data_IF_106001967351
#
_entry.id   IF_106001967351
#
_cell.length_a   1.000
_cell.length_b   1.000
_cell.length_c   1.000
_cell.angle_alpha   90.00
_cell.angle_beta   90.00
_cell.angle_gamma   90.00
#
_symmetry.space_group_name_H-M   'P 1'
#
loop_
_entity.id
_entity.type
_entity.pdbx_description
1 polymer ?
#
# COMPACT_ATOMS: atom_id res chain seq x y z
N UNK A 1 37.87 70.42 27.77
CA UNK A 1 37.28 69.60 26.67
C UNK A 1 37.71 68.27 26.63
N UNK A 2 36.58 67.39 26.48
CA UNK A 2 36.97 65.82 26.93
C UNK A 2 36.43 65.39 25.65
N UNK A 3 37.12 65.12 25.39
CA UNK A 3 37.25 63.94 24.00
C UNK A 3 36.45 62.48 24.05
N UNK A 4 35.16 62.62 23.74
CA UNK A 4 34.82 61.26 24.04
C UNK A 4 35.15 60.39 23.10
N UNK A 5 34.87 59.09 23.30
CA UNK A 5 36.57 58.12 23.14
C UNK A 5 35.31 57.59 21.55
N UNK A 6 35.18 57.71 20.50
CA UNK A 6 33.90 57.42 19.35
C UNK A 6 33.74 55.43 19.59
N UNK A 7 34.95 55.09 19.19
CA UNK A 7 35.50 53.75 19.22
C UNK A 7 34.80 52.67 20.56
N UNK A 8 34.50 53.40 21.77
CA UNK A 8 33.82 52.66 22.63
C UNK A 8 32.29 52.66 22.80
N UNK A 9 31.87 53.48 21.54
CA UNK A 9 30.87 53.72 21.85
C UNK A 9 30.58 52.16 21.02
N UNK A 10 30.88 52.48 19.50
CA UNK A 10 30.70 51.69 18.56
C UNK A 10 30.69 50.17 19.24
N UNK A 11 31.24 49.58 19.96
CA UNK A 11 31.70 48.85 20.75
C UNK A 11 30.32 48.22 21.80
N UNK A 12 29.57 49.10 22.85
CA UNK A 12 28.88 48.91 23.19
C UNK A 12 27.47 48.75 22.30
N UNK A 13 26.96 49.72 21.18
CA UNK A 13 25.89 49.33 20.37
C UNK A 13 26.29 47.71 19.66
N UNK A 14 27.29 47.90 19.20
CA UNK A 14 27.53 45.78 18.88
C UNK A 14 27.00 44.84 19.68
N UNK A 15 27.63 45.29 21.15
CA UNK A 15 27.08 44.43 22.16
C UNK A 15 25.26 44.33 22.61
N UNK A 16 24.85 45.29 22.36
CA UNK A 16 23.34 45.57 22.94
C UNK A 16 22.50 44.72 21.56
N UNK A 17 23.06 44.70 20.08
CA UNK A 17 23.11 44.21 19.02
C UNK A 17 22.79 42.90 19.20
N UNK A 18 23.79 42.22 19.70
CA UNK A 18 23.94 41.04 20.06
C UNK A 18 23.24 40.47 20.86
N UNK A 19 23.01 41.14 22.06
CA UNK A 19 21.85 40.75 22.65
C UNK A 19 20.40 41.00 23.05
N UNK A 20 20.32 41.66 21.76
CA UNK A 20 19.15 41.77 21.32
C UNK A 20 18.70 40.27 20.12
N UNK A 21 19.73 39.95 19.67
CA UNK A 21 19.83 38.70 19.00
C UNK A 21 19.86 37.22 19.78
N UNK A 22 20.58 37.30 20.84
CA UNK A 22 20.68 35.83 21.67
C UNK A 22 19.39 36.21 22.06
N UNK A 23 18.91 36.98 22.65
CA UNK A 23 16.81 37.16 23.03
C UNK A 23 16.05 36.43 22.05
N UNK A 24 16.08 36.80 21.02
CA UNK A 24 15.34 36.52 19.70
C UNK A 24 15.74 34.86 19.89
N UNK A 25 17.08 34.44 19.68
CA UNK A 25 17.45 33.18 19.52
C UNK A 25 16.58 31.88 20.50
N UNK A 26 16.61 32.69 22.04
CA UNK A 26 15.74 31.67 23.10
C UNK A 26 14.15 31.80 22.78
N UNK A 27 14.07 32.82 22.48
CA UNK A 27 12.58 32.73 22.06
C UNK A 27 12.03 31.75 20.69
N UNK A 28 13.02 31.74 19.57
CA UNK A 28 13.15 30.73 18.73
C UNK A 28 13.16 29.74 18.98
N UNK A 29 14.21 29.44 19.84
CA UNK A 29 14.48 28.12 20.67
C UNK A 29 13.00 27.19 21.25
N UNK A 30 12.68 28.20 22.16
CA UNK A 30 11.41 27.64 23.27
C UNK A 30 10.64 27.83 22.57
N UNK A 31 10.09 28.39 20.90
CA UNK A 31 9.06 27.83 20.29
C UNK A 31 9.23 26.87 19.08
N UNK A 32 10.75 26.27 18.94
CA UNK A 32 10.82 24.76 18.36
C UNK A 32 10.15 23.90 19.30
N UNK A 33 10.73 23.70 20.85
CA UNK A 33 10.82 22.84 21.60
C UNK A 33 8.83 22.85 21.72
N UNK A 34 8.12 24.25 21.77
CA UNK A 34 6.91 23.83 21.95
C UNK A 34 6.27 23.05 20.64
N UNK A 35 6.91 22.94 19.46
CA UNK A 35 6.60 22.78 18.31
C UNK A 35 6.37 21.35 18.58
N UNK A 36 7.75 20.53 18.98
CA UNK A 36 8.29 19.27 18.85
C UNK A 36 7.29 18.70 19.70
N UNK A 37 6.88 19.36 20.69
CA UNK A 37 6.29 18.53 21.94
C UNK A 37 4.43 18.48 21.48
N UNK A 38 4.30 19.41 20.58
CA UNK A 38 2.92 19.62 19.79
C UNK A 38 2.72 18.18 18.57
N UNK A 39 3.92 18.41 18.12
CA UNK A 39 4.39 17.15 17.09
C UNK A 39 3.98 15.32 17.61
N UNK A 40 4.84 15.35 18.69
CA UNK A 40 4.51 13.72 19.09
C UNK A 40 3.68 14.13 19.91
N UNK A 41 2.78 14.56 20.41
CA UNK A 41 1.11 14.75 21.14
C UNK A 41 0.35 13.90 19.88
N UNK A 42 0.03 14.95 18.41
CA UNK A 42 -0.21 14.19 17.23
C UNK A 42 -0.25 13.07 17.06
N UNK A 43 1.39 12.61 17.08
CA UNK A 43 1.75 11.44 16.90
C UNK A 43 1.30 9.91 17.38
N UNK A 44 1.06 10.29 18.57
CA UNK A 44 0.82 9.53 19.61
C UNK A 44 -0.87 9.67 19.25
N UNK A 45 -1.49 10.72 19.19
CA UNK A 45 -2.98 10.80 18.77
C UNK A 45 -3.58 9.54 17.91
N UNK A 46 -2.70 9.77 16.93
CA UNK A 46 -2.66 9.46 15.48
C UNK A 46 -2.33 7.88 15.56
N UNK A 47 -1.56 7.44 16.20
CA UNK A 47 -1.14 5.99 16.28
C UNK A 47 -2.43 5.47 17.67
N UNK A 48 -2.81 6.18 18.59
CA UNK A 48 -4.04 5.76 19.00
C UNK A 48 -4.91 5.24 18.60
N UNK A 49 -5.43 6.56 17.90
CA UNK A 49 -6.42 6.08 16.74
C UNK A 49 -6.77 4.96 15.40
N UNK A 50 -5.57 5.00 15.27
CA UNK A 50 -4.98 3.52 14.13
C UNK A 50 -5.55 2.52 14.92
N UNK A 51 -4.39 2.45 16.34
CA UNK A 51 -4.98 1.19 17.04
C UNK A 51 -6.74 0.69 17.35
N UNK A 52 -7.25 1.59 17.71
CA UNK A 52 -8.56 1.83 17.82
C UNK A 52 -9.41 1.58 16.69
N UNK A 53 -8.85 1.97 15.53
CA UNK A 53 -9.98 1.28 14.11
C UNK A 53 -9.78 0.39 14.00
N UNK A 54 -8.05 0.06 13.94
CA UNK A 54 -8.20 -1.81 13.64
C UNK A 54 -8.61 -2.69 14.87
N UNK A 55 -9.25 -2.68 16.00
CA UNK A 55 -9.43 -3.24 17.17
C UNK A 55 -11.12 -3.04 16.62
N UNK A 56 -11.38 -2.30 16.00
CA UNK A 56 -12.82 -1.84 16.36
C UNK A 56 -13.24 -2.73 14.63
N UNK A 57 -12.21 -2.75 13.46
CA UNK A 57 -12.52 -3.68 12.31
C UNK A 57 -12.86 -5.25 12.92
N UNK A 58 -11.02 -5.32 13.62
CA UNK A 58 -11.03 -6.48 13.85
C UNK A 58 -12.34 -7.28 14.83
N UNK A 59 -12.74 -6.29 15.88
CA UNK A 59 -14.08 -6.91 16.24
C UNK A 59 -15.50 -6.92 15.56
N UNK A 60 -15.59 -6.48 14.56
CA UNK A 60 -16.87 -6.38 13.50
C UNK A 60 -16.66 -7.76 12.78
N UNK A 61 -15.31 -7.86 12.36
CA UNK A 61 -14.99 -9.33 11.71
C UNK A 61 -15.23 -10.56 12.66
N UNK A 62 -14.63 -10.56 13.57
CA UNK A 62 -15.12 -11.73 14.59
C UNK A 62 -16.27 -12.34 14.63
N UNK A 63 -17.66 -10.90 14.72
CA UNK A 63 -18.84 -11.17 15.01
C UNK A 63 -19.59 -11.45 13.91
N UNK A 64 -19.03 -10.81 12.24
CA UNK A 64 -19.56 -11.47 11.27
C UNK A 64 -19.18 -13.01 10.77
N UNK A 65 -18.20 -13.02 11.56
CA UNK A 65 -17.49 -15.03 11.24
C UNK A 65 -18.02 -15.61 11.90
N UNK A 66 -18.43 -15.16 13.51
CA UNK A 66 -18.85 -15.93 14.39
C UNK A 66 -20.69 -16.47 14.04
N UNK A 67 -21.27 -14.92 13.40
CA UNK A 67 -23.01 -15.26 13.01
C UNK A 67 -22.98 -15.84 11.64
N UNK A 68 -22.08 -16.04 10.89
CA UNK A 68 -21.90 -16.58 9.63
C UNK A 68 -21.87 -18.38 10.32
N UNK A 69 -20.77 -18.84 11.03
CA UNK A 69 -20.83 -20.36 11.92
C UNK A 69 -21.85 -20.75 12.91
N UNK A 70 -22.66 -19.57 13.68
CA UNK A 70 -23.61 -19.87 14.08
C UNK A 70 -25.15 -20.44 13.19
N UNK A 71 -25.10 -19.81 12.10
CA UNK A 71 -25.94 -19.92 10.82
C UNK A 71 -25.67 -20.96 9.82
N UNK A 72 -24.75 -21.80 9.84
CA UNK A 72 -24.45 -22.88 9.24
C UNK A 72 -25.39 -24.25 10.14
N UNK A 73 -26.22 -24.70 9.27
CA UNK A 73 -26.79 -26.13 9.78
C UNK A 73 -25.95 -27.38 10.35
N UNK A 74 -26.25 -27.69 11.85
CA UNK A 74 -25.57 -28.77 12.09
C UNK A 74 -25.13 -29.97 11.06
N UNK A 75 -23.80 -29.47 10.74
CA UNK A 75 -23.25 -30.33 9.64
C UNK A 75 -21.69 -29.93 8.88
N UNK A 76 -21.44 -29.04 9.19
CA UNK A 76 -19.76 -28.60 9.33
C UNK A 76 -19.89 -27.91 7.87
N UNK A 77 -20.51 -27.06 6.76
CA UNK A 77 -20.61 -26.69 5.49
C UNK A 77 -21.14 -25.21 5.41
N UNK A 78 -20.46 -24.44 5.66
CA UNK A 78 -20.83 -23.14 5.26
C UNK A 78 -20.45 -23.10 3.75
N UNK A 79 -21.29 -23.69 3.02
CA UNK A 79 -20.77 -23.36 1.74
C UNK A 79 -20.81 -21.85 1.72
N UNK A 80 -20.28 -21.35 1.64
CA UNK A 80 -19.74 -20.24 0.70
C UNK A 80 -19.95 -20.79 -0.80
N UNK A 81 -20.75 -20.28 -1.55
CA UNK A 81 -21.40 -20.81 -3.00
C UNK A 81 -20.00 -20.68 -3.95
N UNK A 82 -18.92 -21.77 -3.61
CA UNK A 82 -18.20 -21.61 -4.51
C UNK A 82 -18.07 -22.04 -5.87
N UNK A 83 -18.69 -20.74 -6.18
CA UNK A 83 -18.91 -20.46 -8.01
C UNK A 83 -17.92 -21.07 -8.23
N UNK A 84 -18.39 -22.63 -8.92
CA UNK A 84 -17.27 -23.27 -9.54
C UNK A 84 -17.16 -22.25 -11.22
N UNK A 85 -15.84 -21.84 -10.70
CA UNK A 85 -15.55 -20.96 -12.19
C UNK A 85 -15.35 -22.07 -13.21
N UNK A 86 -15.72 -22.05 -14.08
CA UNK A 86 -15.53 -22.53 -15.68
C UNK A 86 -14.45 -22.46 -15.92
N UNK A 87 -13.60 -23.63 -16.09
CA UNK A 87 -12.21 -23.68 -16.93
C UNK A 87 -12.09 -23.11 -17.88
N UNK A 88 -11.68 -21.91 -18.33
CA UNK A 88 -10.96 -21.40 -19.35
C UNK A 88 -10.80 -22.48 -20.79
N UNK A 89 -11.35 -22.70 -22.38
CA UNK A 89 -11.65 -23.33 -22.98
C UNK A 89 -9.57 -23.42 -23.41
N UNK A 90 -9.09 -24.09 -23.58
CA UNK A 90 -7.70 -24.06 -24.17
C UNK A 90 -7.78 -23.79 -25.70
N UNK A 91 -6.46 -23.49 -25.85
CA UNK A 91 -6.22 -22.53 -27.22
C UNK A 91 -5.46 -23.63 -28.01
N UNK A 92 -5.61 -24.16 -29.09
CA UNK A 92 -4.95 -25.22 -30.12
C UNK A 92 -4.06 -24.17 -30.83
N UNK A 93 -4.24 -23.49 -31.02
CA UNK A 93 -3.08 -22.60 -31.76
C UNK A 93 -3.52 -22.30 -33.56
N UNK A 94 -5.40 -22.49 -33.33
CA UNK A 94 -5.56 -21.55 -34.47
C UNK A 94 -5.32 -20.40 -35.48
N UNK A 95 -5.00 -20.53 -36.44
CA UNK A 95 -4.50 -19.19 -37.19
C UNK A 95 -6.09 -18.72 -37.80
N UNK A 96 -6.73 -18.40 -36.41
CA UNK A 96 -7.48 -17.28 -36.44
C UNK A 96 -7.73 -16.30 -35.27
N UNK A 97 -7.39 -15.33 -35.65
CA UNK A 97 -7.49 -13.80 -34.93
C UNK A 97 -8.48 -14.23 -34.09
N UNK A 98 -9.49 -14.16 -34.40
CA UNK A 98 -10.44 -14.24 -33.32
C UNK A 98 -10.97 -15.50 -32.42
N UNK A 99 -10.59 -16.63 -32.63
CA UNK A 99 -10.41 -17.72 -31.80
C UNK A 99 -9.21 -17.42 -30.64
N UNK A 100 -8.55 -16.47 -30.83
CA UNK A 100 -7.01 -16.42 -30.02
C UNK A 100 -7.54 -15.10 -28.97
N UNK A 101 -8.62 -14.08 -29.36
CA UNK A 101 -9.08 -12.84 -28.78
C UNK A 101 -9.87 -13.18 -27.95
N UNK A 102 -11.03 -14.65 -28.11
CA UNK A 102 -11.56 -15.28 -27.33
C UNK A 102 -10.48 -15.84 -26.11
N UNK A 103 -9.80 -16.80 -26.51
CA UNK A 103 -9.24 -16.85 -25.77
C UNK A 103 -8.46 -15.97 -24.30
N UNK A 104 -7.71 -15.22 -24.94
CA UNK A 104 -7.46 -13.86 -24.07
C UNK A 104 -7.92 -13.53 -22.86
N UNK A 105 -9.39 -12.78 -23.37
CA UNK A 105 -10.62 -12.72 -23.21
C UNK A 105 -10.81 -13.69 -22.19
N UNK A 106 -11.03 -14.89 -22.27
CA UNK A 106 -12.04 -15.65 -21.19
C UNK A 106 -10.70 -16.17 -20.09
N UNK A 107 -9.52 -16.42 -20.40
CA UNK A 107 -7.97 -15.94 -19.36
C UNK A 107 -8.03 -14.82 -18.58
N UNK A 108 -8.14 -13.67 -19.01
CA UNK A 108 -8.52 -12.33 -18.23
C UNK A 108 -9.64 -12.35 -17.36
N UNK A 109 -10.72 -13.01 -17.81
CA UNK A 109 -12.20 -13.28 -17.21
C UNK A 109 -11.86 -14.24 -15.75
N UNK A 110 -11.40 -15.31 -16.29
CA UNK A 110 -10.79 -16.33 -15.28
C UNK A 110 -9.76 -15.60 -14.03
N UNK A 111 -8.59 -14.92 -14.75
CA UNK A 111 -8.23 -14.61 -13.46
C UNK A 111 -8.69 -13.40 -12.36
N UNK A 112 -9.34 -12.70 -12.91
CA UNK A 112 -10.43 -11.62 -11.86
C UNK A 112 -11.26 -12.70 -11.20
N UNK A 113 -11.75 -13.99 -11.47
CA UNK A 113 -12.53 -14.50 -10.71
C UNK A 113 -11.98 -15.11 -9.90
N UNK A 114 -11.00 -16.08 -10.26
CA UNK A 114 -9.96 -16.59 -9.13
C UNK A 114 -8.83 -15.40 -8.23
N UNK A 115 -8.97 -14.57 -8.26
CA UNK A 115 -7.86 -13.18 -7.83
C UNK A 115 -6.61 -13.89 -8.35
N UNK A 116 -6.44 -13.95 -9.32
CA UNK A 116 -4.95 -14.40 -10.13
C UNK A 116 -3.97 -13.14 -9.65
N UNK A 117 -3.63 -12.73 -8.87
CA UNK A 117 -3.05 -11.13 -8.66
C UNK A 117 -1.31 -11.06 -9.83
N UNK A 118 -0.33 -12.36 -9.30
CA UNK A 118 0.31 -12.59 -9.39
C UNK A 118 0.82 -12.75 -11.07
N UNK A 119 1.73 -11.45 -12.09
CA UNK A 119 2.14 -11.81 -13.23
C UNK A 119 2.77 -13.69 -13.78
N UNK A 120 3.99 -13.75 -12.51
CA UNK A 120 3.85 -15.40 -12.84
C UNK A 120 2.56 -16.03 -12.69
N UNK A 121 1.86 -16.04 -12.22
CA UNK A 121 0.81 -17.07 -11.75
C UNK A 121 -0.06 -16.61 -12.98
N UNK A 122 -0.38 -16.09 -13.61
CA UNK A 122 -0.98 -15.39 -15.03
C UNK A 122 -0.58 -16.00 -16.10
N UNK A 123 0.82 -16.09 -16.29
CA UNK A 123 2.00 -16.71 -17.55
C UNK A 123 1.66 -18.32 -17.45
N UNK A 124 1.87 -18.68 -16.28
CA UNK A 124 1.52 -20.27 -15.96
C UNK A 124 0.08 -20.70 -16.19
N UNK A 125 -0.33 -19.87 -15.70
CA UNK A 125 -2.25 -20.56 -15.94
C UNK A 125 -2.44 -20.06 -17.45
N UNK A 126 -2.00 -18.86 -18.36
CA UNK A 126 -2.08 -19.22 -19.61
C UNK A 126 -1.63 -20.63 -20.18
N UNK A 127 -0.39 -20.54 -19.90
CA UNK A 127 0.15 -21.76 -20.70
C UNK A 127 -0.35 -22.98 -20.54
N UNK A 128 -0.91 -23.00 -18.93
CA UNK A 128 -1.62 -24.35 -19.33
C UNK A 128 -2.50 -24.73 -19.52
N UNK A 129 -3.52 -23.64 -20.46
CA UNK A 129 -4.71 -23.86 -20.63
C UNK A 129 -4.33 -23.31 -22.12
N UNK A 130 -2.86 -23.64 -23.17
CA UNK A 130 -2.71 -24.01 -24.11
C UNK A 130 -2.27 -25.30 -24.72
N UNK A 131 -2.66 -26.09 -25.63
CA UNK A 131 -2.53 -27.22 -25.82
C UNK A 131 -2.17 -27.22 -27.56
N UNK A 132 -2.27 -28.53 -28.29
CA UNK A 132 -1.15 -29.37 -29.39
C UNK A 132 -0.11 -28.06 -29.89
N UNK A 133 -0.13 -27.26 -30.78
CA UNK A 133 0.62 -26.41 -31.90
C UNK A 133 1.21 -24.82 -30.65
N UNK A 134 -0.03 -24.50 -30.57
CA UNK A 134 0.06 -23.77 -29.28
C UNK A 134 1.00 -23.71 -28.11
N UNK A 135 1.10 -25.08 -27.69
CA UNK A 135 1.89 -25.45 -26.54
C UNK A 135 3.12 -25.91 -27.08
N UNK A 136 3.42 -26.26 -28.20
CA UNK A 136 4.65 -27.15 -28.71
C UNK A 136 5.65 -25.32 -29.06
N UNK A 137 4.74 -24.70 -29.66
CA UNK A 137 5.32 -23.15 -29.73
C UNK A 137 5.95 -22.38 -28.91
N UNK A 138 5.24 -22.60 -27.83
CA UNK A 138 5.59 -22.10 -26.54
C UNK A 138 6.73 -22.48 -25.91
N UNK A 139 6.83 -23.29 -26.11
CA UNK A 139 7.87 -24.49 -25.38
C UNK A 139 9.11 -24.51 -26.03
N UNK A 140 8.91 -24.18 -27.61
CA UNK A 140 10.24 -23.76 -27.96
C UNK A 140 11.11 -22.46 -27.78
N UNK A 141 9.63 -21.24 -27.35
CA UNK A 141 10.79 -19.90 -27.03
C UNK A 141 10.97 -19.64 -25.38
N UNK A 142 10.62 -20.80 -24.74
CA UNK A 142 10.92 -20.60 -23.21
C UNK A 142 12.01 -21.44 -23.20
N UNK A 143 12.74 -22.29 -23.76
CA UNK A 143 14.14 -23.06 -23.70
C UNK A 143 15.12 -22.34 -24.66
N UNK A 144 14.87 -21.33 -25.10
CA UNK A 144 15.75 -20.26 -25.54
C UNK A 144 16.07 -18.88 -24.96
N UNK A 145 15.24 -18.72 -23.31
CA UNK A 145 15.50 -17.91 -22.76
C UNK A 145 16.23 -18.00 -21.47
#
# INVERSE_FOLDING_TARGET
MSSANPSGKIQRDRLVELEEQMLYLVEVSDSIRFLESRLEEIAEKIDMMMRNEIAYVNTRLNLTMRAMANQAPAGGAILVSRVKIPEPKPFCGARDAKALENYIFNLEQYFRATNTITEEAKVTLATMHMSEDAKLWWRSRYVDM
#
